data_IF_790651113988
#
_entry.id   IF_790651113988
#
_cell.length_a   1.000
_cell.length_b   1.000
_cell.length_c   1.000
_cell.angle_alpha   90.00
_cell.angle_beta   90.00
_cell.angle_gamma   90.00
#
_symmetry.space_group_name_H-M   'P 1'
#
loop_
_entity.id
_entity.type
_entity.pdbx_description
1 polymer ?
#
# COMPACT_ATOMS: atom_id res chain seq x y z
N UNK A 1 0.32 8.97 -36.89
CA UNK A 1 -0.95 8.98 -36.62
C UNK A 1 -0.88 7.74 -35.11
N UNK A 2 -0.47 6.43 -36.04
CA UNK A 2 -0.67 5.58 -35.27
C UNK A 2 0.17 5.16 -33.93
N UNK A 3 1.37 6.20 -33.94
CA UNK A 3 2.12 6.69 -32.91
C UNK A 3 1.74 7.46 -31.93
N UNK A 4 0.71 7.86 -31.82
CA UNK A 4 0.37 8.58 -30.79
C UNK A 4 -1.15 7.87 -30.19
N UNK A 5 -1.65 6.71 -31.01
CA UNK A 5 -2.41 5.83 -30.61
C UNK A 5 -1.76 4.65 -29.70
N UNK A 6 -0.45 4.51 -30.18
CA UNK A 6 0.13 3.22 -29.20
C UNK A 6 1.18 3.71 -27.68
N UNK A 7 1.16 4.95 -27.38
CA UNK A 7 1.20 5.73 -26.22
C UNK A 7 0.18 5.70 -25.54
N UNK A 8 -1.38 5.38 -25.71
CA UNK A 8 -2.14 6.02 -24.77
C UNK A 8 -2.47 4.67 -23.92
N UNK A 9 -2.23 3.25 -24.27
CA UNK A 9 -2.46 2.20 -23.53
C UNK A 9 -1.91 2.43 -21.98
N UNK A 10 0.08 2.81 -22.23
CA UNK A 10 0.58 2.82 -21.03
C UNK A 10 -0.44 3.54 -19.94
N UNK A 11 -0.72 5.01 -21.01
CA UNK A 11 -1.36 5.57 -19.52
C UNK A 11 -2.52 5.25 -18.99
N UNK A 12 -3.51 4.08 -19.64
CA UNK A 12 -4.70 3.62 -19.21
C UNK A 12 -4.85 2.45 -18.40
N UNK A 13 -3.65 1.93 -18.36
CA UNK A 13 -3.49 0.27 -17.53
C UNK A 13 -3.16 0.14 -16.39
N UNK A 14 -3.96 1.02 -15.80
CA UNK A 14 -4.09 1.06 -13.73
C UNK A 14 -5.54 -0.25 -13.90
N UNK A 15 -4.72 -1.47 -13.93
CA UNK A 15 -5.54 -2.31 -13.60
C UNK A 15 -6.03 -2.48 -12.39
N UNK A 16 -7.27 -2.77 -11.44
CA UNK A 16 -8.13 -2.92 -10.11
C UNK A 16 -7.59 -3.47 -9.51
N UNK A 17 -7.64 -5.04 -10.11
CA UNK A 17 -7.81 -6.34 -10.13
C UNK A 17 -5.91 -6.50 -9.68
N UNK A 18 -5.74 -7.40 -8.73
CA UNK A 18 -4.35 -7.51 -8.09
C UNK A 18 -4.53 -9.05 -7.90
N UNK A 19 -3.47 -9.95 -8.80
CA UNK A 19 -3.77 -11.22 -8.62
C UNK A 19 -2.14 -11.68 -8.21
N UNK A 20 -2.33 -12.31 -7.58
CA UNK A 20 -1.03 -13.91 -7.61
C UNK A 20 -1.19 -14.94 -7.89
N UNK A 21 -0.01 -15.93 -8.16
CA UNK A 21 -0.26 -17.67 -8.64
C UNK A 21 0.09 -17.44 -7.56
N UNK A 22 -0.35 -19.02 -7.50
CA UNK A 22 -0.05 -19.74 -5.91
C UNK A 22 1.16 -19.83 -5.75
N UNK A 23 2.34 -19.83 -6.98
CA UNK A 23 3.76 -19.94 -6.63
C UNK A 23 4.03 -18.39 -6.23
N UNK A 24 3.66 -17.33 -6.90
CA UNK A 24 3.75 -15.89 -6.71
C UNK A 24 3.27 -16.17 -5.19
N UNK A 25 2.29 -15.94 -4.42
CA UNK A 25 1.76 -15.96 -3.28
C UNK A 25 2.94 -16.75 -2.52
N UNK A 26 3.11 -18.16 -2.49
CA UNK A 26 4.30 -19.07 -1.60
C UNK A 26 5.21 -17.89 -1.64
N UNK A 27 5.97 -17.42 -2.93
CA UNK A 27 7.03 -16.94 -2.72
C UNK A 27 7.19 -15.68 -1.83
N UNK A 28 6.22 -14.47 -2.05
CA UNK A 28 5.39 -13.26 -1.24
C UNK A 28 5.27 -13.80 0.18
N UNK A 29 4.74 -14.94 0.83
CA UNK A 29 4.61 -15.50 2.13
C UNK A 29 5.76 -15.71 2.56
N UNK A 30 6.92 -16.11 2.40
CA UNK A 30 8.49 -16.57 2.60
C UNK A 30 8.80 -14.87 3.06
N UNK A 31 8.80 -13.94 1.48
CA UNK A 31 9.66 -12.55 2.14
C UNK A 31 8.69 -12.03 2.83
N UNK A 32 7.84 -12.06 3.34
CA UNK A 32 6.43 -11.11 4.53
C UNK A 32 6.64 -12.32 5.68
N UNK A 33 7.20 -13.40 5.90
CA UNK A 33 6.98 -14.00 6.90
C UNK A 33 7.25 -13.20 8.39
N UNK A 34 6.40 -14.04 9.46
CA UNK A 34 5.73 -12.97 10.33
C UNK A 34 5.44 -11.86 10.26
N UNK A 35 5.15 -11.21 9.03
CA UNK A 35 4.45 -9.70 8.63
C UNK A 35 2.79 -10.14 8.64
N UNK A 36 1.99 -9.15 9.10
CA UNK A 36 0.55 -8.77 9.32
C UNK A 36 0.49 -7.21 8.96
N UNK A 37 -0.03 -7.20 7.69
CA UNK A 37 -0.79 -5.41 7.05
C UNK A 37 -1.17 -5.09 8.05
N UNK A 38 -2.02 -5.70 9.17
CA UNK A 38 -2.99 -5.13 9.96
C UNK A 38 -2.43 -4.45 10.96
N UNK A 39 -0.74 -5.08 11.23
CA UNK A 39 -0.11 -4.49 12.38
C UNK A 39 1.27 -4.45 12.11
N UNK A 40 1.65 -2.97 11.18
CA UNK A 40 3.09 -2.94 10.68
C UNK A 40 3.80 -1.78 10.31
N UNK A 41 5.28 -1.25 10.65
CA UNK A 41 5.53 -0.09 10.94
C UNK A 41 6.06 0.27 9.58
N UNK A 42 5.98 1.51 9.18
CA UNK A 42 5.95 2.25 7.68
C UNK A 42 6.99 1.74 7.36
N UNK A 43 8.37 1.41 8.18
CA UNK A 43 9.87 0.70 7.62
C UNK A 43 9.55 -0.35 7.21
N UNK A 44 9.21 -1.25 7.96
CA UNK A 44 8.93 -2.83 7.11
C UNK A 44 8.06 -2.55 6.33
N UNK A 45 6.75 -1.84 5.68
CA UNK A 45 6.31 -1.60 4.29
C UNK A 45 7.41 -1.44 3.75
N UNK A 46 8.06 -0.69 3.56
CA UNK A 46 9.16 -0.16 2.63
C UNK A 46 10.25 -1.19 2.26
N UNK A 47 10.78 -2.04 3.63
CA UNK A 47 11.35 -2.94 3.75
C UNK A 47 10.82 -4.06 2.60
N UNK A 48 9.33 -4.56 2.78
CA UNK A 48 8.75 -5.49 2.26
C UNK A 48 8.74 -5.09 0.60
N UNK A 49 8.20 -3.86 0.21
CA UNK A 49 8.42 -3.18 -0.75
C UNK A 49 9.12 -3.46 -1.75
N UNK A 50 10.38 -3.20 -1.17
CA UNK A 50 11.54 -3.25 -1.70
C UNK A 50 11.87 -5.05 -1.97
N UNK A 51 12.04 -5.91 -1.40
CA UNK A 51 12.00 -7.23 -1.52
C UNK A 51 11.42 -7.91 -2.76
N UNK A 52 9.81 -7.41 -2.76
CA UNK A 52 8.60 -7.76 -3.83
C UNK A 52 9.15 -7.09 -5.07
N UNK A 53 9.76 -5.93 -5.02
CA UNK A 53 10.41 -5.11 -6.17
C UNK A 53 11.31 -6.49 -7.08
N UNK A 54 12.23 -6.31 -6.27
CA UNK A 54 13.56 -7.37 -6.41
C UNK A 54 13.20 -8.70 -7.00
N UNK A 55 12.29 -9.28 -6.18
CA UNK A 55 12.01 -10.66 -6.47
C UNK A 55 11.03 -10.58 -7.90
N UNK A 56 10.60 -9.42 -8.64
CA UNK A 56 9.72 -9.15 -9.88
C UNK A 56 8.60 -9.41 -9.44
N UNK A 57 7.81 -9.11 -8.03
CA UNK A 57 6.54 -9.90 -7.58
C UNK A 57 5.74 -8.89 -7.98
N UNK A 58 5.68 -7.95 -8.31
CA UNK A 58 5.50 -6.31 -7.96
C UNK A 58 6.25 -5.44 -8.91
N UNK A 59 4.76 -4.10 -9.68
CA UNK A 59 5.64 -3.46 -10.47
C UNK A 59 5.93 -2.20 -9.59
N UNK A 60 6.63 -1.38 -10.31
CA UNK A 60 7.29 -0.17 -9.90
C UNK A 60 6.25 0.47 -9.29
N UNK A 61 4.75 0.44 -10.14
CA UNK A 61 3.81 1.70 -9.55
C UNK A 61 3.23 1.10 -8.25
N UNK A 62 3.31 0.18 -7.56
CA UNK A 62 2.94 -1.23 -6.57
C UNK A 62 4.46 -0.77 -5.65
N UNK A 63 5.20 -0.67 -5.82
CA UNK A 63 6.45 -0.31 -5.48
C UNK A 63 6.49 1.22 -4.57
N UNK A 64 6.23 1.76 -5.38
CA UNK A 64 5.56 3.62 -5.07
C UNK A 64 4.73 3.37 -3.78
N UNK A 65 3.53 2.56 -4.18
CA UNK A 65 2.32 2.76 -2.99
C UNK A 65 3.14 2.03 -1.76
N UNK A 66 3.84 1.15 -1.67
CA UNK A 66 3.98 0.82 -0.47
C UNK A 66 5.20 1.76 -0.07
N UNK A 67 5.99 2.49 -0.72
CA UNK A 67 6.88 3.17 0.11
C UNK A 67 6.14 4.72 0.60
N UNK A 68 4.90 4.47 0.42
CA UNK A 68 4.43 5.91 1.04
C UNK A 68 4.07 6.25 2.56
N UNK A 69 4.13 5.00 3.37
CA UNK A 69 3.97 5.37 4.50
C UNK A 69 5.83 5.80 5.26
N UNK A 70 6.78 4.99 4.50
CA UNK A 70 8.01 5.18 5.14
C UNK A 70 8.30 6.44 4.54
N UNK A 71 8.08 7.29 3.54
CA UNK A 71 8.16 8.91 3.31
C UNK A 71 7.37 9.49 4.42
N UNK A 72 6.44 9.49 4.24
CA UNK A 72 5.81 10.19 5.60
C UNK A 72 6.56 10.36 7.54
N UNK A 73 6.87 9.16 7.48
CA UNK A 73 8.73 8.84 8.62
C UNK A 73 9.44 9.56 8.14
N UNK A 74 9.80 9.34 7.16
CA UNK A 74 11.30 10.43 6.80
C UNK A 74 11.10 12.00 7.13
N UNK A 75 9.82 12.36 6.35
CA UNK A 75 9.92 13.54 6.74
C UNK A 75 9.65 14.10 7.98
N UNK A 76 8.85 13.23 8.79
CA UNK A 76 9.16 14.11 10.20
C UNK A 76 10.09 13.78 10.55
N UNK A 77 10.86 13.08 10.83
CA UNK A 77 12.22 12.59 11.27
C UNK A 77 13.69 13.86 10.88
N UNK A 78 13.34 14.30 9.38
CA UNK A 78 14.25 15.38 9.03
C UNK A 78 13.72 16.76 9.75
N UNK A 79 12.53 16.83 9.60
CA UNK A 79 11.48 18.14 10.16
C UNK A 79 12.01 18.44 11.75
N UNK A 80 12.02 17.44 12.42
CA UNK A 80 12.59 17.11 14.16
C UNK A 80 13.70 17.54 13.91
N UNK A 81 14.66 17.04 12.95
CA UNK A 81 16.08 17.32 13.20
C UNK A 81 16.27 19.02 12.94
N UNK A 82 15.24 19.46 11.82
CA UNK A 82 15.26 21.11 11.62
C UNK A 82 14.64 21.79 12.78
N UNK A 83 14.34 21.62 14.23
CA UNK A 83 13.78 21.76 15.50
C UNK A 83 11.83 22.13 15.03
N UNK A 84 11.52 21.51 13.85
CA UNK A 84 10.02 22.09 13.67
C UNK A 84 9.20 20.89 14.21
N UNK A 85 8.21 20.97 15.11
CA UNK A 85 7.94 19.83 15.96
C UNK A 85 6.24 19.40 14.77
N UNK A 86 6.57 18.02 13.95
CA UNK A 86 5.64 17.69 13.12
C UNK A 86 5.28 16.14 14.19
N UNK A 87 3.71 16.39 14.10
CA UNK A 87 2.83 14.80 14.52
C UNK A 87 3.68 13.92 13.52
N UNK A 88 4.58 13.07 14.54
CA UNK A 88 4.78 11.66 14.28
C UNK A 88 4.10 10.65 13.83
N UNK A 89 4.18 10.18 12.76
CA UNK A 89 3.17 8.85 12.41
C UNK A 89 3.33 8.09 13.48
N UNK A 90 1.73 7.21 13.56
CA UNK A 90 2.06 5.87 14.82
C UNK A 90 3.12 5.01 14.21
N UNK A 91 4.16 4.30 15.72
CA UNK A 91 4.80 3.64 14.94
C UNK A 91 4.39 1.96 14.39
N UNK A 92 2.86 1.74 14.72
CA UNK A 92 2.51 0.77 14.29
C UNK A 92 1.18 1.22 13.42
N UNK A 93 1.15 0.53 12.07
CA UNK A 93 -0.07 1.08 11.51
C UNK A 93 -0.89 -0.56 10.81
N UNK A 94 -2.27 0.01 10.97
CA UNK A 94 -3.30 -0.81 10.03
C UNK A 94 -2.62 -0.79 8.11
N UNK A 95 -2.19 -1.28 7.98
CA UNK A 95 -2.24 -0.40 5.99
C UNK A 95 -3.30 -1.18 5.37
N UNK A 96 -3.69 -1.96 5.68
CA UNK A 96 -5.41 -2.54 4.85
C UNK A 96 -5.98 -1.44 5.80
N UNK A 97 -6.55 -0.80 6.45
CA UNK A 97 -7.32 0.48 6.96
C UNK A 97 -6.63 1.65 6.42
N UNK A 98 -5.43 1.87 6.26
CA UNK A 98 -5.06 3.30 5.67
C UNK A 98 -4.97 3.33 4.23
N UNK A 99 -4.86 2.31 3.10
CA UNK A 99 -5.41 2.17 1.93
C UNK A 99 -6.58 2.48 1.41
N UNK A 100 -7.54 1.92 2.57
CA UNK A 100 -9.10 1.63 2.26
C UNK A 100 -9.59 3.24 2.68
N UNK A 101 -9.15 3.64 3.53
CA UNK A 101 -9.48 5.05 4.20
C UNK A 101 -8.90 6.33 2.94
N UNK A 102 -7.80 6.10 2.83
CA UNK A 102 -7.32 6.60 1.36
C UNK A 102 -8.14 7.00 0.09
N UNK A 103 -8.59 5.68 -0.21
CA UNK A 103 -9.60 5.29 -1.61
C UNK A 103 -10.80 5.99 -1.12
N UNK A 104 -11.62 5.54 0.25
CA UNK A 104 -12.76 6.23 0.41
C UNK A 104 -12.45 7.95 0.40
N UNK A 105 -11.44 8.26 0.72
CA UNK A 105 -11.12 10.02 0.93
C UNK A 105 -11.49 10.36 -0.83
N UNK A 106 -10.52 9.91 -1.43
CA UNK A 106 -10.44 10.40 -2.96
C UNK A 106 -11.66 10.41 -3.81
N UNK A 107 -12.42 9.45 -3.74
CA UNK A 107 -13.83 9.15 -4.23
C UNK A 107 -14.73 10.53 -3.69
N UNK A 108 -14.57 11.17 -2.72
CA UNK A 108 -14.95 12.22 -1.95
C UNK A 108 -14.68 13.64 -2.45
N UNK A 109 -13.29 13.25 -3.04
CA UNK A 109 -12.63 14.67 -2.91
C UNK A 109 -13.24 14.84 -4.17
N UNK A 110 -13.33 16.75 -4.06
CA UNK A 110 -13.09 17.21 -5.43
C UNK A 110 -11.92 17.20 -6.15
N UNK A 111 -12.08 17.31 -7.23
CA UNK A 111 -10.55 17.50 -8.07
C UNK A 111 -9.59 16.38 -8.04
N UNK A 112 -10.21 15.30 -7.79
CA UNK A 112 -9.36 14.35 -8.15
C UNK A 112 -9.89 13.48 -9.06
N UNK A 113 -8.95 13.41 -10.29
CA UNK A 113 -9.20 12.77 -11.39
C UNK A 113 -9.24 11.31 -11.37
N UNK A 114 -10.51 10.38 -12.65
CA UNK A 114 -10.28 9.15 -12.31
C UNK A 114 -9.42 8.34 -12.26
N UNK A 115 -8.32 8.56 -12.84
CA UNK A 115 -7.19 7.44 -12.84
C UNK A 115 -6.50 7.87 -11.32
N UNK A 116 -6.58 8.60 -10.75
CA UNK A 116 -5.87 9.11 -9.24
C UNK A 116 -6.99 8.23 -7.96
N UNK A 117 -8.44 7.84 -8.19
CA UNK A 117 -9.24 6.95 -8.15
C UNK A 117 -9.09 5.69 -8.10
N UNK A 118 -8.63 5.10 -9.53
CA UNK A 118 -8.70 3.93 -9.70
C UNK A 118 -7.20 3.79 -9.42
N UNK A 119 -5.73 4.34 -8.99
CA UNK A 119 -5.15 3.98 -8.59
C UNK A 119 -5.06 3.53 -6.74
N UNK A 120 -6.03 4.40 -6.36
CA UNK A 120 -6.00 4.75 -4.77
C UNK A 120 -7.04 2.99 -4.54
N UNK A 121 -7.55 3.00 -5.71
CA UNK A 121 -8.01 1.44 -5.80
C UNK A 121 -7.27 0.34 -5.47
N UNK A 122 -6.72 0.90 -6.70
CA UNK A 122 -6.02 -0.83 -6.57
C UNK A 122 -4.80 -0.93 -5.74
N UNK A 123 -4.42 0.47 -4.84
CA UNK A 123 -3.52 0.10 -3.84
C UNK A 123 -4.28 -0.51 -2.75
N UNK A 124 -5.37 0.13 -2.26
CA UNK A 124 -6.07 -1.25 -1.23
C UNK A 124 -6.43 -2.48 -1.66
N UNK A 125 -6.71 -2.95 -2.79
CA UNK A 125 -6.61 -4.48 -3.80
C UNK A 125 -5.33 -4.95 -3.78
N UNK A 126 -4.30 -4.18 -3.87
CA UNK A 126 -2.92 -4.82 -3.59
C UNK A 126 -2.81 -5.12 -2.12
N UNK A 127 -2.95 -3.96 -1.09
CA UNK A 127 -3.01 -4.57 0.60
C UNK A 127 -3.58 -6.04 0.39
N UNK A 128 -4.87 -5.94 0.19
CA UNK A 128 -5.84 -7.36 0.13
C UNK A 128 -4.92 -8.31 -0.52
N UNK A 129 -4.07 -8.30 -1.53
CA UNK A 129 -3.69 -9.44 -2.34
C UNK A 129 -2.67 -9.78 -1.78
N UNK A 130 -1.90 -8.88 -1.01
CA UNK A 130 -0.68 -9.32 0.09
C UNK A 130 -0.93 -10.11 1.13
N UNK A 131 -2.10 -9.44 1.77
CA UNK A 131 -2.36 -9.93 2.77
C UNK A 131 -3.01 -11.83 3.13
N UNK A 132 -3.55 -12.10 1.82
CA UNK A 132 -4.15 -13.10 1.26
C UNK A 132 -2.86 -14.53 0.67
N UNK A 133 -1.96 -13.78 0.48
CA UNK A 133 -0.60 -14.32 0.08
C UNK A 133 -0.20 -14.47 1.18
N UNK A 134 -0.09 -13.94 2.40
CA UNK A 134 0.75 -14.15 3.48
C UNK A 134 0.02 -14.85 4.71
N UNK A 135 -1.09 -15.51 3.95
CA UNK A 135 -2.16 -17.05 4.94
C UNK A 135 -3.18 -16.01 5.44
N UNK A 136 -3.11 -14.90 5.73
CA UNK A 136 -4.12 -13.92 6.70
C UNK A 136 -5.29 -13.58 6.10
N UNK A 137 -6.69 -13.41 6.75
CA UNK A 137 -7.19 -13.04 6.66
C UNK A 137 -7.54 -11.83 6.20
N UNK A 138 -8.52 -11.25 5.21
CA UNK A 138 -8.88 -10.26 4.48
C UNK A 138 -10.26 -9.75 4.44
N UNK A 139 -11.24 -10.41 5.22
CA UNK A 139 -12.58 -9.70 5.43
C UNK A 139 -12.76 -8.24 6.02
N UNK A 140 -14.03 -7.81 5.56
CA UNK A 140 -13.84 -6.14 5.92
C UNK A 140 -14.07 -5.84 7.41
N UNK A 141 -14.20 -6.90 7.91
CA UNK A 141 -14.44 -6.91 9.35
C UNK A 141 -13.32 -6.58 10.50
N UNK A 142 -12.14 -7.33 9.65
CA UNK A 142 -10.83 -6.60 10.29
C UNK A 142 -10.22 -5.61 10.56
N UNK A 143 -10.60 -5.05 9.56
CA UNK A 143 -10.10 -3.39 9.78
C UNK A 143 -10.66 -2.56 10.71
N UNK A 144 -11.56 -2.63 11.11
CA UNK A 144 -12.87 -2.22 12.61
C UNK A 144 -11.72 -2.83 13.63
N UNK A 145 -11.72 -4.22 13.78
CA UNK A 145 -11.12 -4.89 14.79
C UNK A 145 -9.32 -4.26 14.88
N UNK A 146 -9.30 -4.16 14.18
CA UNK A 146 -7.34 -3.86 14.34
C UNK A 146 -7.62 -2.50 13.92
N UNK A 147 -8.24 -1.78 13.75
CA UNK A 147 -8.10 -0.36 14.70
C UNK A 147 -8.31 -0.46 15.73
N UNK A 148 -9.29 -1.01 16.49
CA UNK A 148 -9.47 -0.88 17.72
C UNK A 148 -8.10 -1.24 18.47
N UNK A 149 -7.62 -2.58 18.12
CA UNK A 149 -6.40 -3.38 18.37
C UNK A 149 -5.30 -1.60 18.66
N UNK A 150 -5.03 -1.13 17.50
CA UNK A 150 -3.97 -0.20 16.94
C UNK A 150 -3.93 1.08 18.13
N UNK A 151 -5.83 1.34 18.13
CA UNK A 151 -5.48 2.52 19.32
C UNK A 151 -4.87 1.88 20.62
N UNK A 152 -5.45 0.80 20.91
CA UNK A 152 -5.00 0.47 22.12
C UNK A 152 -3.72 0.45 22.69
N UNK A 153 -2.95 0.78 21.68
CA UNK A 153 -1.59 0.56 21.68
C UNK A 153 -0.81 1.61 22.07
#
# INVERSE_FOLDING_TARGET
MSKIKSLKPFVHEITVDVHFSKKQAMHIRKLGQNLDLRVITPKAMVRLGEQLFTAKLISAIDLMSLLQPGFNQNYGEVAAQMGVQLKQPPALMNAIQFYYESWQKKIRQKGVNSQQRLLARREYHLMLALQKSLGLPVDGKMIQAKKTVIEDL
#
